data_IF_273450618287
#
_entry.id   IF_273450618287
#
_cell.length_a   1.000
_cell.length_b   1.000
_cell.length_c   1.000
_cell.angle_alpha   90.00
_cell.angle_beta   90.00
_cell.angle_gamma   90.00
#
_symmetry.space_group_name_H-M   'P 1'
#
loop_
_entity.id
_entity.type
_entity.pdbx_description
1 polymer ?
#
# COMPACT_ATOMS: atom_id res chain seq x y z
N UNK A 1 -27.01 -62.03 -34.65
CA UNK A 1 -25.90 -61.53 -35.63
C UNK A 1 -26.11 -61.21 -37.05
N UNK A 2 -25.34 -60.02 -36.96
CA UNK A 2 -25.49 -59.43 -38.83
C UNK A 2 -26.71 -58.22 -38.44
N UNK A 3 -26.57 -57.12 -39.34
CA UNK A 3 -25.36 -56.14 -39.48
C UNK A 3 -25.29 -54.63 -39.81
N UNK A 4 -24.44 -54.32 -39.66
CA UNK A 4 -24.35 -53.07 -39.44
C UNK A 4 -24.68 -52.42 -40.59
N UNK A 5 -25.17 -51.48 -41.30
CA UNK A 5 -25.13 -50.46 -42.46
C UNK A 5 -25.10 -49.08 -42.67
N UNK A 6 -24.57 -48.19 -42.14
CA UNK A 6 -24.25 -46.69 -42.38
C UNK A 6 -24.41 -46.03 -44.33
N UNK A 7 -25.17 -44.78 -44.38
CA UNK A 7 -24.27 -44.28 -44.86
C UNK A 7 -24.26 -42.88 -44.61
N UNK A 8 -22.75 -42.43 -44.92
CA UNK A 8 -22.37 -40.53 -44.92
C UNK A 8 -23.41 -39.73 -45.18
N UNK A 9 -22.87 -38.86 -44.18
CA UNK A 9 -22.73 -37.45 -44.05
C UNK A 9 -23.44 -36.28 -45.03
N UNK A 10 -24.31 -35.69 -44.69
CA UNK A 10 -23.85 -33.99 -45.10
C UNK A 10 -23.90 -33.02 -43.69
N UNK A 11 -22.87 -32.25 -43.72
CA UNK A 11 -22.21 -31.29 -43.04
C UNK A 11 -22.82 -30.16 -43.36
N UNK A 12 -23.24 -29.34 -42.21
CA UNK A 12 -23.73 -28.04 -42.46
C UNK A 12 -25.11 -27.18 -41.86
N UNK A 13 -24.95 -27.06 -40.23
CA UNK A 13 -25.04 -25.65 -39.95
C UNK A 13 -25.25 -25.52 -38.76
N UNK A 14 -24.76 -24.78 -38.12
CA UNK A 14 -24.62 -24.18 -37.05
C UNK A 14 -25.97 -23.29 -36.65
N UNK A 15 -26.72 -23.88 -35.27
CA UNK A 15 -27.09 -22.77 -34.67
C UNK A 15 -27.62 -22.56 -33.42
N UNK A 16 -26.26 -22.28 -32.31
CA UNK A 16 -25.77 -22.05 -31.16
C UNK A 16 -27.26 -21.04 -30.85
N UNK A 17 -27.79 -21.58 -29.94
CA UNK A 17 -28.98 -20.23 -29.32
C UNK A 17 -27.97 -20.66 -27.87
N UNK A 18 -27.46 -19.85 -27.03
CA UNK A 18 -26.34 -19.85 -26.66
C UNK A 18 -27.44 -18.99 -25.42
N UNK A 19 -27.96 -19.22 -24.25
CA UNK A 19 -28.62 -18.59 -23.43
C UNK A 19 -27.47 -18.26 -22.41
N UNK A 20 -26.86 -17.20 -22.63
CA UNK A 20 -25.56 -16.76 -22.24
C UNK A 20 -25.91 -16.00 -21.06
N UNK A 21 -26.31 -16.37 -19.86
CA UNK A 21 -26.51 -15.51 -18.49
C UNK A 21 -25.37 -15.14 -18.49
N UNK A 22 -24.95 -13.61 -18.39
CA UNK A 22 -24.32 -12.88 -18.47
C UNK A 22 -24.44 -12.51 -16.63
N UNK A 23 -23.56 -13.08 -16.10
CA UNK A 23 -23.61 -12.59 -14.66
C UNK A 23 -22.97 -11.16 -14.91
N UNK A 24 -23.01 -10.00 -14.65
CA UNK A 24 -22.55 -9.05 -15.00
C UNK A 24 -22.09 -9.20 -12.91
N UNK A 25 -20.84 -9.74 -13.23
CA UNK A 25 -20.26 -9.58 -11.66
C UNK A 25 -19.56 -7.59 -11.62
N UNK A 26 -20.72 -7.20 -10.80
CA UNK A 26 -20.45 -6.08 -10.11
C UNK A 26 -19.43 -5.68 -9.40
N UNK A 27 -18.06 -5.84 -10.08
CA UNK A 27 -16.93 -5.57 -9.12
C UNK A 27 -17.24 -4.22 -8.35
N UNK A 28 -17.67 -4.53 -7.14
CA UNK A 28 -17.66 -3.37 -6.55
C UNK A 28 -16.16 -2.71 -5.66
N UNK A 29 -16.02 -1.61 -6.83
CA UNK A 29 -14.60 -1.08 -6.25
C UNK A 29 -15.13 -0.57 -4.69
N UNK A 30 -15.17 -1.46 -3.94
CA UNK A 30 -14.81 -0.68 -2.86
C UNK A 30 -13.38 0.30 -2.84
N UNK A 31 -13.97 1.36 -2.86
CA UNK A 31 -12.67 2.03 -2.42
C UNK A 31 -12.68 2.01 -0.66
N UNK A 32 -11.62 1.11 -0.49
CA UNK A 32 -11.68 0.61 0.96
C UNK A 32 -10.86 1.65 1.60
N UNK A 33 -11.39 2.08 2.73
CA UNK A 33 -11.00 2.84 3.52
C UNK A 33 -9.68 1.43 3.67
N UNK A 34 -8.45 2.13 3.35
CA UNK A 34 -7.56 1.12 3.59
C UNK A 34 -6.65 1.36 5.16
N UNK A 35 -6.99 0.31 5.62
CA UNK A 35 -6.20 0.21 7.12
C UNK A 35 -5.01 0.07 6.55
N UNK A 36 -4.65 1.45 7.67
CA UNK A 36 -2.53 1.47 7.40
C UNK A 36 -1.96 -0.27 7.87
N UNK A 37 -1.29 -0.52 7.00
CA UNK A 37 -0.71 -1.50 7.45
C UNK A 37 0.45 -2.12 8.59
N UNK A 38 0.47 -2.78 9.39
CA UNK A 38 0.99 -3.14 10.74
C UNK A 38 2.50 -2.38 10.67
N UNK A 39 3.32 -1.99 8.95
CA UNK A 39 4.76 -1.60 9.39
C UNK A 39 4.41 0.03 9.22
N UNK A 40 3.26 0.73 8.18
CA UNK A 40 2.82 1.81 7.95
C UNK A 40 2.18 2.50 9.85
N UNK A 41 1.65 1.54 10.61
CA UNK A 41 1.32 1.92 12.22
C UNK A 41 2.46 1.61 13.14
N UNK A 42 3.45 0.98 13.04
CA UNK A 42 4.78 0.83 13.81
C UNK A 42 5.24 2.21 13.21
N UNK A 43 5.28 2.64 12.61
CA UNK A 43 6.23 4.23 11.76
C UNK A 43 5.40 5.31 12.28
N UNK A 44 4.43 5.09 11.91
CA UNK A 44 3.12 6.30 12.85
C UNK A 44 3.74 6.37 14.10
N UNK A 45 3.53 5.31 15.06
CA UNK A 45 3.53 5.39 16.48
C UNK A 45 5.24 5.64 16.38
N UNK A 46 6.37 5.64 15.47
CA UNK A 46 7.74 6.10 16.09
C UNK A 46 7.88 7.34 15.75
N UNK A 47 7.14 8.22 14.71
CA UNK A 47 7.08 9.58 14.51
C UNK A 47 6.13 10.31 15.46
N UNK A 48 4.99 9.84 16.09
CA UNK A 48 4.41 10.62 17.00
C UNK A 48 5.36 10.97 18.38
N UNK A 49 5.88 9.66 18.21
CA UNK A 49 7.07 9.87 19.56
C UNK A 49 8.18 10.31 19.48
N UNK A 50 8.53 10.96 18.21
CA UNK A 50 10.21 11.76 17.73
C UNK A 50 9.60 13.15 18.27
N UNK A 51 11.02 12.99 18.88
CA UNK A 51 11.86 14.23 19.56
C UNK A 51 12.97 15.04 19.09
N UNK A 52 13.75 14.26 18.53
CA UNK A 52 14.88 14.78 18.11
C UNK A 52 15.34 13.54 16.84
N UNK A 53 15.37 12.95 16.98
CA UNK A 53 16.12 11.29 15.96
C UNK A 53 14.61 10.17 16.66
N UNK A 54 14.96 9.10 16.24
CA UNK A 54 14.17 8.22 16.18
C UNK A 54 14.87 7.18 17.37
N UNK A 55 14.38 6.93 18.45
CA UNK A 55 15.19 5.96 19.51
C UNK A 55 15.77 4.88 19.23
N UNK A 56 16.47 4.06 20.21
CA UNK A 56 17.48 3.41 19.68
C UNK A 56 16.49 1.90 19.40
N UNK A 57 15.25 1.52 20.21
CA UNK A 57 14.34 0.68 19.31
C UNK A 57 13.71 1.06 18.47
N UNK A 58 12.82 2.27 18.49
CA UNK A 58 13.09 3.20 17.16
C UNK A 58 13.46 2.52 15.80
N UNK A 59 14.95 2.88 15.76
CA UNK A 59 15.51 2.24 14.66
C UNK A 59 16.28 1.18 14.48
N UNK A 60 15.58 0.30 15.02
CA UNK A 60 15.85 -1.19 15.25
C UNK A 60 14.01 -1.59 14.67
N UNK A 61 13.00 -1.23 15.15
CA UNK A 61 11.73 -1.58 14.67
C UNK A 61 11.87 -1.27 12.76
N UNK A 62 12.59 0.17 12.90
CA UNK A 62 12.41 0.65 11.47
C UNK A 62 13.64 0.07 10.40
N UNK A 63 14.46 -0.92 10.83
CA UNK A 63 14.80 -1.90 10.18
C UNK A 63 14.38 -3.28 10.09
N UNK A 64 13.86 -3.72 10.94
CA UNK A 64 12.82 -4.47 11.09
C UNK A 64 11.96 -4.62 9.08
N UNK A 65 11.21 -3.37 9.69
CA UNK A 65 10.54 -2.80 8.58
C UNK A 65 10.84 -2.65 6.88
N UNK A 66 12.46 -2.08 7.09
CA UNK A 66 13.34 -2.63 5.63
C UNK A 66 13.54 -3.85 5.63
N UNK A 67 13.66 -4.70 6.42
CA UNK A 67 14.19 -6.24 5.93
C UNK A 67 13.23 -6.52 5.62
N UNK A 68 11.62 -6.91 6.15
CA UNK A 68 10.53 -7.29 5.93
C UNK A 68 10.22 -7.55 4.37
N UNK A 69 10.39 -8.98 4.20
CA UNK A 69 9.50 -8.95 2.42
C UNK A 69 8.32 -9.14 2.51
N UNK A 70 7.44 -8.36 3.22
CA UNK A 70 6.16 -8.22 3.22
C UNK A 70 6.04 -6.73 3.46
N UNK A 71 7.15 -5.94 3.74
CA UNK A 71 6.92 -4.70 3.18
C UNK A 71 6.71 -3.94 2.26
N UNK A 72 5.66 -2.86 1.73
CA UNK A 72 5.66 -2.63 0.92
C UNK A 72 7.26 -2.08 -0.03
N UNK A 73 7.12 -1.13 -1.19
CA UNK A 73 8.24 -0.61 -2.09
C UNK A 73 8.69 0.80 -0.82
N UNK A 74 7.00 1.46 -0.48
CA UNK A 74 7.34 2.94 -0.43
C UNK A 74 7.27 2.63 1.03
N UNK A 75 6.96 1.41 1.78
CA UNK A 75 6.99 1.68 3.28
C UNK A 75 8.51 1.52 3.62
N UNK A 76 9.67 0.24 2.85
CA UNK A 76 10.89 0.57 2.81
C UNK A 76 11.83 1.67 2.76
N UNK A 77 10.86 2.67 1.97
CA UNK A 77 11.24 3.93 1.49
C UNK A 77 11.09 4.58 2.60
N UNK A 78 9.84 4.73 2.78
CA UNK A 78 9.69 5.79 4.12
C UNK A 78 10.45 5.18 5.49
N UNK A 79 10.35 4.20 5.88
CA UNK A 79 11.40 3.65 7.42
C UNK A 79 13.06 4.45 7.09
N UNK A 80 13.49 3.70 5.53
CA UNK A 80 14.73 4.39 5.72
C UNK A 80 14.91 5.76 5.55
N UNK A 81 13.96 6.63 5.09
CA UNK A 81 14.19 8.27 5.24
C UNK A 81 13.96 8.12 6.91
N UNK A 82 13.35 7.81 7.40
CA UNK A 82 12.88 8.32 9.07
C UNK A 82 14.14 7.27 9.96
N UNK A 83 14.80 6.62 9.54
CA UNK A 83 16.36 5.90 10.13
C UNK A 83 17.41 6.93 10.27
N UNK A 84 17.18 8.15 8.78
CA UNK A 84 18.38 8.86 8.54
C UNK A 84 17.82 10.19 9.36
N UNK A 85 16.72 10.47 9.69
CA UNK A 85 16.50 11.85 10.61
C UNK A 85 17.36 12.52 11.29
N UNK A 86 17.45 13.38 11.17
CA UNK A 86 18.43 14.31 12.23
C UNK A 86 17.31 15.66 11.88
N UNK A 87 17.01 15.75 13.11
CA UNK A 87 15.81 17.12 12.86
C UNK A 87 14.68 17.22 11.96
N UNK A 88 15.46 16.99 10.60
CA UNK A 88 14.69 16.76 9.40
C UNK A 88 15.37 15.95 8.86
N UNK A 89 14.13 15.48 7.31
CA UNK A 89 14.25 14.25 6.18
C UNK A 89 15.87 15.17 5.23
N UNK A 90 16.88 13.99 5.60
CA UNK A 90 17.78 14.07 4.62
C UNK A 90 17.65 14.84 3.31
N UNK A 91 18.30 15.38 2.81
CA UNK A 91 18.08 15.95 1.70
C UNK A 91 18.17 14.95 0.01
N UNK A 92 19.11 13.86 0.55
CA UNK A 92 18.72 12.98 -0.73
C UNK A 92 17.04 12.12 -0.28
N UNK A 93 16.20 12.33 0.68
CA UNK A 93 15.24 11.58 0.78
C UNK A 93 14.08 12.48 0.26
N UNK A 94 14.45 13.29 0.17
CA UNK A 94 13.34 14.56 -0.36
C UNK A 94 12.79 14.37 -1.54
N UNK A 95 13.46 14.00 -2.45
CA UNK A 95 12.71 13.51 -4.20
C UNK A 95 12.13 12.79 -3.79
N UNK A 96 12.24 11.47 -2.76
CA UNK A 96 11.74 10.20 -2.85
C UNK A 96 10.79 10.46 -2.09
N UNK A 97 10.41 10.77 -1.41
CA UNK A 97 9.29 11.39 -0.24
C UNK A 97 8.35 11.97 -1.32
N UNK A 98 8.98 12.89 -1.92
CA UNK A 98 8.18 14.12 -3.09
C UNK A 98 7.43 13.20 -4.09
N UNK A 99 8.18 11.86 -4.26
CA UNK A 99 7.09 10.95 -5.29
C UNK A 99 6.04 9.68 -4.62
N UNK A 100 6.38 9.64 -3.85
CA UNK A 100 5.25 9.07 -2.58
C UNK A 100 4.09 10.24 -2.44
N UNK A 101 4.09 11.36 -2.07
CA UNK A 101 2.78 12.06 -1.86
C UNK A 101 2.34 12.59 -3.23
N UNK A 102 3.10 12.48 -4.34
CA UNK A 102 2.45 12.72 -5.79
C UNK A 102 1.99 11.60 -6.40
N UNK A 103 2.26 10.41 -5.90
CA UNK A 103 1.74 8.84 -6.31
C UNK A 103 -0.16 9.02 -6.33
N UNK A 104 -0.76 9.31 -6.91
CA UNK A 104 -2.20 9.25 -7.03
C UNK A 104 -2.76 7.94 -6.47
N UNK A 105 -1.63 6.43 -6.74
CA UNK A 105 -1.84 5.06 -6.42
C UNK A 105 -1.58 4.67 -5.66
N UNK A 106 -0.60 5.53 -4.62
CA UNK A 106 -0.15 4.91 -3.48
C UNK A 106 -1.25 5.21 -1.98
N UNK A 107 -1.13 4.28 -1.50
CA UNK A 107 -2.47 4.50 -0.65
C UNK A 107 -2.19 5.87 0.54
N UNK A 108 -3.59 6.25 0.95
CA UNK A 108 -3.69 7.86 1.22
C UNK A 108 -2.69 7.77 2.64
N UNK A 109 -2.44 6.97 3.51
CA UNK A 109 -1.92 6.87 4.69
C UNK A 109 -0.16 7.22 4.14
N UNK A 110 0.11 6.14 3.41
CA UNK A 110 1.35 6.23 2.76
C UNK A 110 2.24 7.64 2.35
N UNK A 111 0.94 7.97 1.55
CA UNK A 111 1.57 9.62 1.12
C UNK A 111 1.32 10.70 2.65
N UNK A 112 0.29 10.96 3.40
CA UNK A 112 0.52 11.56 4.45
C UNK A 112 1.78 11.09 5.35
N UNK A 113 2.06 10.09 5.19
CA UNK A 113 3.64 9.59 6.01
C UNK A 113 4.70 10.45 5.39
N UNK A 114 4.23 10.25 4.11
CA UNK A 114 5.58 10.97 3.52
C UNK A 114 5.55 12.34 3.49
N UNK A 115 4.41 12.94 3.53
CA UNK A 115 4.37 14.54 4.01
C UNK A 115 4.91 14.96 5.16
N UNK A 116 4.74 14.27 6.09
CA UNK A 116 4.87 14.31 7.43
C UNK A 116 6.67 13.97 7.44
N UNK A 117 7.03 13.25 6.88
CA UNK A 117 8.49 13.13 7.26
C UNK A 117 9.34 14.28 6.32
N UNK A 118 8.47 14.58 5.19
CA UNK A 118 9.44 15.63 4.03
C UNK A 118 8.59 17.38 4.75
N UNK A 119 8.53 17.59 5.24
CA UNK A 119 7.69 18.76 6.17
C UNK A 119 8.72 18.98 7.89
N UNK A 120 9.03 17.78 8.20
CA UNK A 120 9.70 17.87 9.65
C UNK A 120 10.56 18.43 9.67
N UNK A 121 10.42 19.48 10.35
CA UNK A 121 11.11 20.38 11.60
C UNK A 121 11.69 19.95 12.58
N UNK A 122 12.57 19.53 13.16
CA UNK A 122 12.44 19.07 15.12
C UNK A 122 11.95 17.94 14.93
N UNK A 123 10.83 18.51 15.20
CA UNK A 123 9.94 17.20 15.66
C UNK A 123 8.26 17.72 15.07
N UNK A 124 7.20 16.60 14.92
CA UNK A 124 5.92 16.56 14.46
C UNK A 124 5.14 17.83 15.45
N UNK A 125 4.55 18.35 14.53
CA UNK A 125 3.24 19.68 14.84
C UNK A 125 2.33 18.98 15.63
N UNK A 126 1.76 19.70 16.37
CA UNK A 126 0.37 19.22 16.98
C UNK A 126 -0.71 18.49 15.94
N UNK A 127 -0.61 18.90 14.56
CA UNK A 127 -1.14 18.70 13.47
C UNK A 127 -1.35 17.36 13.34
N UNK A 128 0.14 17.65 12.81
CA UNK A 128 0.70 16.04 11.96
C UNK A 128 0.26 15.22 13.43
N UNK A 129 0.74 15.15 14.97
CA UNK A 129 0.68 14.33 15.53
C UNK A 129 -0.95 13.54 15.97
N UNK A 130 -1.79 14.43 15.32
CA UNK A 130 -3.25 14.11 14.98
C UNK A 130 -3.70 13.02 14.21
N UNK A 131 -2.75 13.39 13.39
CA UNK A 131 -2.70 12.75 11.59
C UNK A 131 -2.43 11.38 12.40
N UNK A 132 -0.67 10.86 12.65
CA UNK A 132 -0.19 9.96 13.44
C UNK A 132 -1.05 9.24 14.05
N UNK A 133 -1.68 9.39 15.13
CA UNK A 133 -2.46 9.05 16.25
C UNK A 133 -3.89 8.21 15.15
N UNK A 134 -4.40 8.91 14.31
CA UNK A 134 -5.08 7.94 13.11
C UNK A 134 -4.63 6.98 12.50
N UNK A 135 -3.47 7.14 12.09
CA UNK A 135 -2.65 5.52 11.30
C UNK A 135 -2.22 5.08 12.64
N UNK A 136 -2.06 5.23 13.92
CA UNK A 136 -1.66 3.86 15.02
C UNK A 136 -2.68 2.95 15.25
N UNK A 137 -3.69 3.08 14.92
CA UNK A 137 -4.83 2.26 15.09
C UNK A 137 -5.29 1.66 13.78
N UNK A 138 -5.44 -0.05 14.03
CA UNK A 138 -6.56 -0.43 13.08
C UNK A 138 -7.57 -0.19 13.52
N UNK A 139 -9.15 0.44 12.56
CA UNK A 139 -10.17 1.06 13.10
C UNK A 139 -10.88 -0.65 12.71
#
# INVERSE_FOLDING_TARGET
MKALKTPASRALATFLAGLFFATLAASSVQAGMDQPSAALQQMATIMHRLKHFPSPQGKQALQAIIAAPASSANERLLASAMMKLQHKAAADDKPRLRRIMDDADAPAAERELAAIIYHLDHRPSSADKQKLQGMMQAR
#
